data_IF_834367098907
#
_entry.id   IF_834367098907
#
_cell.length_a   1.000
_cell.length_b   1.000
_cell.length_c   1.000
_cell.angle_alpha   90.00
_cell.angle_beta   90.00
_cell.angle_gamma   90.00
#
_symmetry.space_group_name_H-M   'P 1'
#
loop_
_entity.id
_entity.type
_entity.pdbx_description
1 polymer ?
#
# COMPACT_ATOMS: atom_id res chain seq x y z
N UNK A 1 19.66 0.93 6.38
CA UNK A 1 19.50 2.08 7.26
C UNK A 1 18.45 2.88 7.48
N UNK A 2 18.23 3.53 5.90
CA UNK A 2 16.76 4.54 5.53
C UNK A 2 15.43 3.75 6.32
N UNK A 3 15.27 1.74 6.05
CA UNK A 3 13.97 1.39 6.37
C UNK A 3 14.04 1.54 8.19
N UNK A 4 14.78 1.26 8.57
CA UNK A 4 14.97 0.79 10.44
C UNK A 4 14.48 2.34 10.45
N UNK A 5 15.06 3.75 10.09
CA UNK A 5 14.26 4.76 10.60
C UNK A 5 13.31 4.69 9.98
N UNK A 6 12.20 4.43 8.90
CA UNK A 6 11.07 4.20 8.49
C UNK A 6 9.88 3.91 9.57
N UNK A 7 10.31 2.56 10.08
CA UNK A 7 9.82 1.65 10.62
C UNK A 7 9.90 2.10 12.23
N UNK A 8 10.67 2.71 12.37
CA UNK A 8 10.74 3.63 13.99
C UNK A 8 9.76 4.88 13.75
N UNK A 9 10.05 5.43 12.66
CA UNK A 9 8.84 6.93 12.96
C UNK A 9 7.50 6.19 12.35
N UNK A 10 6.89 5.07 12.10
CA UNK A 10 6.00 4.74 12.06
C UNK A 10 5.25 4.16 13.02
N UNK A 11 6.10 3.43 13.62
CA UNK A 11 6.04 2.99 15.13
C UNK A 11 5.24 3.87 16.13
N UNK A 12 6.66 5.17 16.15
CA UNK A 12 6.26 6.21 16.65
C UNK A 12 4.89 6.81 16.75
N UNK A 13 4.20 7.22 15.10
CA UNK A 13 3.28 7.20 14.62
C UNK A 13 2.23 6.42 15.17
N UNK A 14 2.31 5.21 15.04
CA UNK A 14 0.91 4.66 15.47
C UNK A 14 0.92 4.59 17.31
N UNK A 15 1.96 4.52 17.78
CA UNK A 15 1.69 4.45 19.20
C UNK A 15 1.21 6.25 19.69
N UNK A 16 1.27 6.93 19.02
CA UNK A 16 0.78 8.54 19.40
C UNK A 16 -0.63 8.76 19.24
N UNK A 17 -0.99 7.92 18.16
CA UNK A 17 -2.52 8.15 17.24
C UNK A 17 -3.16 6.85 18.10
N UNK A 18 -2.44 6.10 18.93
CA UNK A 18 -3.40 4.74 19.35
C UNK A 18 -3.16 5.37 20.90
N UNK A 19 -2.47 6.22 21.92
CA UNK A 19 -2.37 7.13 22.85
C UNK A 19 -3.46 7.96 22.52
N UNK A 20 -3.41 8.85 21.76
CA UNK A 20 -4.75 10.03 21.12
C UNK A 20 -5.80 9.07 21.45
N UNK A 21 -6.24 8.48 20.58
CA UNK A 21 -7.70 8.06 20.61
C UNK A 21 -7.82 7.36 22.21
N UNK A 22 -7.37 6.85 23.10
CA UNK A 22 -7.44 6.64 24.12
C UNK A 22 -7.53 7.33 25.13
N UNK A 23 -7.26 8.40 25.56
CA UNK A 23 -7.19 9.84 25.69
C UNK A 23 -8.37 11.01 25.69
N UNK A 24 -8.60 10.99 24.28
CA UNK A 24 -9.65 12.33 23.93
C UNK A 24 -10.72 11.58 22.50
N UNK A 25 -10.83 10.15 22.18
CA UNK A 25 -11.73 9.51 21.36
C UNK A 25 -11.57 9.23 20.30
N UNK A 26 -12.00 8.46 19.60
CA UNK A 26 -12.37 8.00 18.38
C UNK A 26 -12.41 9.22 17.07
N UNK A 27 -12.92 10.43 17.53
CA UNK A 27 -13.65 11.75 16.68
C UNK A 27 -12.58 12.63 16.62
N UNK A 28 -11.51 12.36 17.77
CA UNK A 28 -10.42 13.55 18.03
C UNK A 28 -9.13 12.87 16.85
N UNK A 29 -9.57 11.62 16.54
CA UNK A 29 -8.10 11.09 15.84
C UNK A 29 -8.66 11.20 14.27
N UNK A 30 -10.00 11.06 14.61
CA UNK A 30 -10.25 10.58 12.84
C UNK A 30 -10.10 11.56 11.37
N UNK A 31 -10.06 12.97 12.01
CA UNK A 31 -9.41 14.33 11.40
C UNK A 31 -7.82 13.87 10.77
N UNK A 32 -7.20 12.92 11.84
CA UNK A 32 -5.49 12.89 11.39
C UNK A 32 -5.53 11.88 10.20
N UNK A 33 -6.51 10.54 10.08
CA UNK A 33 -6.41 9.66 10.07
C UNK A 33 -7.08 9.36 8.55
N UNK A 34 -8.13 9.87 8.02
CA UNK A 34 -9.54 9.31 7.07
C UNK A 34 -9.67 11.04 6.58
N UNK A 35 -10.52 12.07 7.42
CA UNK A 35 -11.05 12.75 6.99
C UNK A 35 -10.36 14.26 6.32
N UNK A 36 -10.48 14.56 5.41
CA UNK A 36 -10.13 15.72 4.11
C UNK A 36 -10.73 16.90 4.58
N UNK A 37 -11.43 16.81 5.88
CA UNK A 37 -12.20 18.41 5.96
C UNK A 37 -12.53 18.03 7.69
N UNK A 38 -11.84 19.06 8.35
CA UNK A 38 -11.61 19.59 9.81
C UNK A 38 -11.20 20.70 9.86
N UNK A 39 -11.59 21.38 11.24
CA UNK A 39 -10.45 22.47 11.41
C UNK A 39 -9.83 22.61 12.40
N UNK A 40 -8.58 21.66 11.75
CA UNK A 40 -7.27 21.75 12.69
C UNK A 40 -6.34 21.72 11.22
N UNK A 41 -4.73 21.75 12.67
CA UNK A 41 -3.93 22.30 11.69
C UNK A 41 -3.52 21.66 10.57
N UNK A 42 -3.78 20.16 10.99
CA UNK A 42 -3.02 18.91 10.13
C UNK A 42 -4.18 17.90 10.35
N UNK A 43 -4.52 17.70 8.48
CA UNK A 43 -6.09 17.03 8.88
C UNK A 43 -5.13 15.96 7.53
N UNK A 44 -6.09 14.74 7.66
CA UNK A 44 -5.60 13.84 6.82
C UNK A 44 -4.24 13.41 6.69
N UNK A 45 -3.66 13.67 7.38
CA UNK A 45 -2.31 13.46 7.37
C UNK A 45 -1.68 11.59 7.38
N UNK A 46 -2.07 10.86 7.61
CA UNK A 46 -2.65 9.03 7.07
C UNK A 46 -2.56 8.77 5.45
N UNK A 47 -3.63 9.54 5.46
CA UNK A 47 -3.83 9.65 3.81
C UNK A 47 -3.41 10.10 2.99
N UNK A 48 -2.56 11.44 3.46
CA UNK A 48 -1.49 11.95 2.70
C UNK A 48 -0.13 11.32 2.48
N UNK A 49 0.10 10.45 3.88
CA UNK A 49 1.17 9.59 3.73
C UNK A 49 0.95 8.28 2.79
N UNK A 50 -0.26 7.52 3.00
CA UNK A 50 -0.21 6.69 1.94
C UNK A 50 -0.32 7.01 0.71
N UNK A 51 -0.97 8.11 0.35
CA UNK A 51 -0.70 8.25 -1.29
C UNK A 51 0.51 8.40 -1.74
N UNK A 52 1.17 9.35 -0.93
CA UNK A 52 2.22 9.52 -1.24
C UNK A 52 3.16 8.45 -1.79
N UNK A 53 3.12 7.06 -0.55
CA UNK A 53 3.71 6.15 -0.61
C UNK A 53 3.45 5.12 -1.99
N UNK A 54 1.67 5.27 -2.01
CA UNK A 54 1.30 4.34 -3.10
C UNK A 54 1.64 4.89 -4.60
N UNK A 55 1.76 6.38 -4.72
CA UNK A 55 2.45 7.61 -5.69
C UNK A 55 4.11 6.61 -6.05
N UNK A 56 4.77 6.72 -5.10
CA UNK A 56 6.09 5.87 -4.95
C UNK A 56 5.85 4.49 -5.47
N UNK A 57 5.17 4.24 -4.55
CA UNK A 57 5.03 2.58 -5.72
C UNK A 57 5.30 2.31 -7.03
N UNK A 58 3.78 2.68 -7.79
CA UNK A 58 3.64 3.13 -8.75
C UNK A 58 4.87 3.78 -9.74
N UNK A 59 5.45 4.63 -9.25
CA UNK A 59 6.73 5.05 -10.14
C UNK A 59 7.99 4.65 -9.84
N UNK A 60 7.80 3.67 -8.99
CA UNK A 60 9.36 2.82 -9.12
C UNK A 60 8.92 1.76 -10.12
N UNK A 61 7.56 1.19 -10.39
CA UNK A 61 7.83 0.11 -11.47
C UNK A 61 7.36 0.65 -12.65
N UNK A 62 6.94 1.99 -12.84
CA UNK A 62 6.88 2.95 -14.08
C UNK A 62 8.71 3.28 -14.48
N UNK A 63 9.47 3.54 -13.50
CA UNK A 63 11.11 3.89 -13.54
C UNK A 63 11.75 1.92 -14.35
N UNK A 64 11.38 1.04 -13.70
CA UNK A 64 11.13 0.09 -14.22
C UNK A 64 10.72 -0.38 -15.68
N UNK A 65 9.76 -0.05 -16.25
CA UNK A 65 9.23 0.03 -17.49
C UNK A 65 10.12 0.80 -18.23
N UNK A 66 10.48 2.05 -18.02
CA UNK A 66 11.20 3.11 -18.86
C UNK A 66 12.69 3.04 -18.87
N UNK A 67 13.31 2.29 -18.17
CA UNK A 67 14.49 2.32 -18.30
C UNK A 67 14.89 1.27 -18.93
N UNK A 68 13.91 0.36 -19.29
CA UNK A 68 14.13 -1.35 -20.13
C UNK A 68 14.50 -0.90 -21.96
N UNK A 69 15.58 -0.24 -22.43
CA UNK A 69 15.63 -0.08 -23.86
C UNK A 69 16.16 -0.81 -24.61
N UNK A 70 16.21 -2.08 -23.90
CA UNK A 70 16.55 -3.42 -25.00
C UNK A 70 15.83 -4.17 -24.49
N UNK A 71 14.15 -4.64 -25.38
CA UNK A 71 13.69 -5.61 -25.15
C UNK A 71 14.00 -6.65 -24.93
N UNK A 72 14.24 -7.11 -24.22
CA UNK A 72 14.99 -8.75 -23.98
C UNK A 72 13.77 -9.30 -23.91
N UNK A 73 13.69 -10.78 -24.53
CA UNK A 73 13.09 -12.01 -24.18
C UNK A 73 12.04 -12.14 -23.08
N UNK A 74 12.99 -11.81 -21.90
CA UNK A 74 12.97 -11.94 -20.52
C UNK A 74 11.60 -10.77 -20.27
N UNK A 75 11.72 -9.52 -20.64
CA UNK A 75 10.96 -7.93 -20.62
C UNK A 75 9.71 -8.17 -20.96
N UNK A 76 9.45 -8.80 -22.34
CA UNK A 76 8.32 -9.15 -22.83
C UNK A 76 7.46 -10.13 -21.79
N UNK A 77 7.70 -10.69 -21.08
CA UNK A 77 6.77 -11.33 -19.85
C UNK A 77 6.45 -10.81 -18.70
N UNK A 78 7.48 -9.96 -18.39
CA UNK A 78 7.34 -9.24 -17.07
C UNK A 78 6.58 -7.48 -17.48
N UNK A 79 6.82 -7.43 -18.56
CA UNK A 79 6.41 -5.94 -19.12
C UNK A 79 4.50 -6.36 -18.58
N UNK A 80 3.86 -7.13 -19.00
CA UNK A 80 2.49 -6.68 -18.33
C UNK A 80 2.43 -6.96 -16.92
N UNK A 81 3.08 -7.14 -15.90
CA UNK A 81 3.14 -7.16 -14.56
C UNK A 81 3.53 -5.69 -14.01
N UNK A 82 4.35 -5.18 -14.58
CA UNK A 82 4.79 -3.88 -14.17
C UNK A 82 3.62 -2.45 -14.53
N UNK A 83 3.33 -2.65 -15.46
CA UNK A 83 2.32 -1.76 -16.32
C UNK A 83 0.72 -2.01 -15.24
N UNK A 84 0.63 -3.65 -15.15
CA UNK A 84 -0.19 -3.96 -14.30
C UNK A 84 -0.23 -3.40 -12.55
N UNK A 85 0.93 -2.87 -12.09
CA UNK A 85 1.27 -3.04 -11.12
C UNK A 85 1.05 -1.47 -10.95
N UNK A 86 1.77 -0.69 -11.73
CA UNK A 86 1.66 0.51 -12.32
C UNK A 86 0.35 1.66 -11.74
N UNK A 87 -0.51 0.76 -13.06
CA UNK A 87 -2.21 1.08 -12.49
C UNK A 87 -2.95 0.55 -11.56
N UNK A 88 -2.55 -0.08 -10.92
CA UNK A 88 -3.38 -0.76 -9.48
C UNK A 88 -2.86 0.47 -8.54
N UNK A 89 -1.51 0.58 -8.21
CA UNK A 89 -0.69 1.12 -6.67
C UNK A 89 -1.01 3.27 -7.50
N UNK A 90 -1.37 3.54 -8.72
CA UNK A 90 -2.14 5.07 -9.63
C UNK A 90 -3.70 4.77 -8.87
N UNK A 91 -4.26 3.62 -8.97
CA UNK A 91 -5.92 3.21 -8.70
C UNK A 91 -6.08 3.67 -7.40
N UNK A 92 -5.02 2.43 -6.39
CA UNK A 92 -5.45 3.15 -4.96
C UNK A 92 -4.62 4.15 -4.45
N UNK A 93 -3.94 5.01 -4.80
CA UNK A 93 -3.52 6.11 -4.23
C UNK A 93 -4.99 7.46 -5.19
N UNK A 94 -5.33 6.74 -6.05
CA UNK A 94 -6.60 7.83 -6.42
C UNK A 94 -7.54 7.88 -5.59
N UNK A 95 -7.90 6.60 -5.19
CA UNK A 95 -8.47 5.94 -4.31
C UNK A 95 -9.01 6.30 -2.64
N UNK A 96 -7.57 6.14 -1.90
CA UNK A 96 -7.44 6.68 -0.99
C UNK A 96 -7.71 8.41 -1.23
N UNK A 97 -8.01 9.10 -2.01
CA UNK A 97 -8.29 10.65 -2.02
C UNK A 97 -9.82 11.32 -2.34
N UNK A 98 -10.37 10.17 -2.95
CA UNK A 98 -11.78 10.36 -3.75
C UNK A 98 -12.85 9.34 -3.25
N UNK A 99 -12.31 8.38 -2.72
CA UNK A 99 -13.30 7.19 -1.91
C UNK A 99 -13.28 6.38 -3.40
N UNK A 100 -13.11 6.17 -4.65
CA UNK A 100 -13.65 5.30 -5.55
C UNK A 100 -14.43 4.40 -5.32
N UNK A 101 -14.18 3.29 -3.65
CA UNK A 101 -14.20 2.06 -3.54
C UNK A 101 -15.75 2.37 -2.93
N UNK A 102 -15.90 3.34 -2.26
CA UNK A 102 -17.47 3.27 -1.54
C UNK A 102 -18.17 3.60 -2.21
N UNK A 103 -17.65 4.97 -3.24
CA UNK A 103 -18.66 5.27 -4.33
C UNK A 103 -19.33 4.07 -5.64
N UNK A 104 -18.40 2.99 -5.72
CA UNK A 104 -18.71 2.33 -6.32
C UNK A 104 -19.72 1.08 -5.42
N UNK A 105 -19.36 0.73 -4.27
CA UNK A 105 -19.66 0.09 -3.00
C UNK A 105 -21.28 0.28 -3.01
N UNK A 106 -21.51 1.86 -2.94
CA UNK A 106 -22.43 2.13 -2.50
C UNK A 106 -23.58 2.53 -3.57
N UNK A 107 -22.70 2.53 -4.79
CA UNK A 107 -23.70 2.72 -6.26
C UNK A 107 -23.93 1.00 -6.53
N UNK A 108 -23.30 0.51 -6.18
CA UNK A 108 -23.69 -1.51 -6.53
C UNK A 108 -24.56 -1.74 -5.89
N UNK A 109 -24.52 -1.33 -3.95
CA UNK A 109 -25.31 -2.36 -2.68
C UNK A 109 -24.51 -3.16 -2.63
N UNK A 110 -23.22 -2.66 -2.22
CA UNK A 110 -22.27 -4.02 -1.72
C UNK A 110 -21.63 -2.67 -0.47
N UNK A 111 -21.33 -3.64 -0.21
CA UNK A 111 -19.82 -3.31 1.63
C UNK A 111 -18.99 -3.67 0.73
N UNK A 112 -18.22 -1.47 1.06
CA UNK A 112 -16.88 -1.37 0.31
C UNK A 112 -15.67 -2.32 0.04
N UNK A 113 -15.46 -2.75 1.47
CA UNK A 113 -14.32 -3.92 2.04
C UNK A 113 -14.64 -5.15 1.03
N UNK A 114 -15.90 -5.43 0.61
CA UNK A 114 -15.50 -6.47 -0.32
C UNK A 114 -14.88 -6.27 -1.79
N UNK A 115 -15.09 -5.06 -2.05
CA UNK A 115 -14.45 -4.34 -3.34
C UNK A 115 -12.88 -4.37 -3.28
N UNK A 116 -12.31 -3.83 -2.09
CA UNK A 116 -11.07 -3.72 -1.83
C UNK A 116 -10.79 -5.48 -1.62
N UNK A 117 -11.30 -6.16 -0.56
CA UNK A 117 -10.93 -7.97 -0.83
C UNK A 117 -10.98 -8.62 -2.43
N UNK A 118 -11.84 -7.98 -3.00
CA UNK A 118 -11.91 -8.73 -4.62
C UNK A 118 -10.46 -8.04 -4.89
N UNK A 119 -10.21 -6.65 -4.98
CA UNK A 119 -8.96 -6.44 -5.64
C UNK A 119 -7.99 -6.71 -4.86
N UNK A 120 -7.59 -6.83 -3.62
CA UNK A 120 -6.29 -7.72 -2.67
C UNK A 120 -6.49 -9.17 -3.60
N UNK A 121 -7.21 -10.52 -3.13
CA UNK A 121 -7.29 -11.35 -4.00
C UNK A 121 -7.34 -11.90 -5.59
N UNK A 122 -7.61 -10.20 -6.26
CA UNK A 122 -7.36 -10.66 -7.49
C UNK A 122 -5.67 -10.20 -8.03
N UNK A 123 -5.06 -9.05 -7.08
CA UNK A 123 -3.37 -9.19 -6.87
C UNK A 123 -2.42 -10.06 -6.25
N UNK A 124 -3.11 -11.16 -5.43
CA UNK A 124 -2.68 -12.44 -5.27
C UNK A 124 -2.82 -13.31 -6.08
N UNK A 125 -3.71 -13.54 -7.28
CA UNK A 125 -3.62 -14.27 -8.39
C UNK A 125 -2.56 -13.87 -9.51
N UNK A 126 -2.02 -12.55 -9.84
CA UNK A 126 -1.56 -11.71 -10.41
C UNK A 126 0.55 -12.12 -10.10
N UNK A 127 0.73 -12.00 -8.10
CA UNK A 127 1.93 -12.32 -8.02
C UNK A 127 2.06 -13.55 -8.09
N UNK A 128 0.96 -14.93 -7.67
CA UNK A 128 1.15 -15.84 -7.88
C UNK A 128 1.63 -16.78 -9.45
N UNK A 129 0.80 -15.46 -10.42
CA UNK A 129 1.16 -15.75 -11.66
C UNK A 129 2.23 -15.77 -12.18
N UNK A 130 3.20 -14.40 -11.64
CA UNK A 130 4.43 -13.86 -11.79
C UNK A 130 5.22 -14.61 -10.86
N UNK A 131 4.93 -15.94 -10.02
CA UNK A 131 6.66 -16.30 -9.05
C UNK A 131 7.32 -16.10 -9.19
N UNK A 132 7.31 -17.00 -10.48
CA UNK A 132 9.09 -17.24 -10.91
C UNK A 132 9.86 -15.98 -11.37
N UNK A 133 9.42 -14.91 -11.33
CA UNK A 133 10.15 -13.57 -11.59
C UNK A 133 10.36 -13.20 -10.13
N UNK A 134 9.24 -13.12 -9.31
CA UNK A 134 9.42 -12.34 -7.94
C UNK A 134 9.99 -13.34 -6.62
N UNK A 135 10.32 -14.32 -7.15
CA UNK A 135 11.24 -15.28 -6.01
C UNK A 135 12.51 -15.61 -6.23
N UNK A 136 13.38 -14.73 -6.52
CA UNK A 136 14.94 -14.56 -6.45
C UNK A 136 15.13 -14.68 -4.89
N UNK A 137 15.87 -15.60 -4.28
CA UNK A 137 15.46 -15.12 -2.99
C UNK A 137 16.96 -14.66 -1.75
N UNK A 138 16.05 -13.17 -2.45
CA UNK A 138 16.89 -12.72 -1.25
C UNK A 138 15.62 -12.32 0.05
N UNK A 139 16.13 -11.46 0.69
CA UNK A 139 16.15 -11.22 2.37
C UNK A 139 14.44 -10.65 2.72
N UNK A 140 13.96 -10.12 1.33
CA UNK A 140 13.46 -8.83 1.06
C UNK A 140 11.89 -9.10 0.65
N UNK A 141 11.37 -10.60 0.30
CA UNK A 141 10.02 -10.70 -0.10
C UNK A 141 9.16 -10.65 0.89
N UNK A 142 9.65 -10.85 2.58
CA UNK A 142 9.00 -10.84 3.75
C UNK A 142 8.28 -9.34 3.57
N UNK A 143 8.85 -8.20 3.32
CA UNK A 143 8.12 -7.56 3.08
C UNK A 143 7.06 -7.40 1.85
N UNK A 144 6.44 -7.70 1.33
CA UNK A 144 5.69 -8.58 0.42
C UNK A 144 4.43 -9.48 1.48
N UNK A 145 4.85 -10.46 2.28
CA UNK A 145 4.36 -10.89 3.17
C UNK A 145 3.34 -10.25 4.09
N UNK A 146 4.53 -9.13 5.11
CA UNK A 146 4.01 -8.19 5.58
C UNK A 146 2.98 -7.33 5.24
N UNK A 147 3.12 -6.56 4.02
CA UNK A 147 2.21 -5.74 3.10
C UNK A 147 0.98 -6.81 3.24
N UNK A 148 1.09 -7.59 2.68
CA UNK A 148 -0.05 -8.58 2.47
C UNK A 148 -0.80 -9.07 3.40
N UNK A 149 -0.40 -9.20 4.90
CA UNK A 149 -0.98 -9.62 6.30
C UNK A 149 -1.30 -7.71 6.92
N UNK A 150 -0.38 -7.42 6.96
CA UNK A 150 -1.28 -5.94 7.41
C UNK A 150 -2.69 -5.58 6.47
N UNK A 151 -2.65 -5.73 5.58
CA UNK A 151 -3.78 -5.33 4.64
C UNK A 151 -5.04 -6.28 4.90
N UNK A 152 -4.92 -7.32 5.22
CA UNK A 152 -5.32 -8.37 5.35
C UNK A 152 -6.27 -7.64 6.63
N UNK A 153 -5.46 -7.56 7.88
CA UNK A 153 -5.91 -7.23 8.72
C UNK A 153 -6.92 -5.86 8.50
N UNK A 154 -6.40 -4.91 8.57
CA UNK A 154 -7.05 -3.66 7.87
C UNK A 154 -8.83 -3.95 6.92
N UNK A 155 -8.71 -5.12 5.91
CA UNK A 155 -9.73 -5.69 5.56
C UNK A 155 -10.90 -6.25 6.92
N UNK A 156 -10.36 -6.89 7.64
CA UNK A 156 -10.78 -7.88 8.62
C UNK A 156 -11.60 -6.81 9.50
N UNK A 157 -11.02 -5.33 9.72
CA UNK A 157 -11.39 -4.92 10.76
C UNK A 157 -12.42 -3.76 9.78
N UNK A 158 -12.07 -3.36 8.50
CA UNK A 158 -13.12 -2.48 8.14
C UNK A 158 -14.54 -3.60 7.97
N UNK A 159 -14.29 -4.89 7.77
CA UNK A 159 -15.77 -5.80 6.97
C UNK A 159 -16.13 -6.13 8.46
N UNK A 160 -15.71 -6.11 9.68
CA UNK A 160 -16.26 -7.00 10.78
C UNK A 160 -16.36 -5.87 12.00
N UNK A 161 -15.90 -4.90 12.50
CA UNK A 161 -15.66 -3.90 12.91
C UNK A 161 -16.74 -3.42 12.94
N UNK A 162 -17.56 -2.93 14.04
CA UNK A 162 -18.10 -2.40 14.78
C UNK A 162 -17.95 -0.53 14.55
N UNK A 163 -19.11 -0.03 14.26
CA UNK A 163 -18.73 1.73 14.20
C UNK A 163 -18.13 2.43 15.21
N UNK A 164 -18.91 1.83 16.45
CA UNK A 164 -18.16 2.47 17.56
C UNK A 164 -17.23 1.38 18.55
N UNK A 165 -16.68 0.92 17.91
CA UNK A 165 -15.57 0.41 18.69
C UNK A 165 -14.23 0.67 18.64
N UNK A 166 -14.14 0.64 20.05
CA UNK A 166 -12.63 1.68 20.67
C UNK A 166 -11.26 0.64 19.96
N UNK A 167 -11.19 2.16 19.27
CA UNK A 167 -9.19 1.61 18.11
C UNK A 167 -9.85 1.12 17.21
N UNK A 168 -10.94 1.12 16.56
CA UNK A 168 -11.20 0.57 15.16
C UNK A 168 -10.65 1.23 13.97
N UNK A 169 -10.81 2.52 14.21
CA UNK A 169 -10.52 3.17 13.12
C UNK A 169 -8.86 3.64 12.79
N UNK A 170 -8.82 3.40 14.22
CA UNK A 170 -6.84 3.67 14.59
C UNK A 170 -6.12 2.40 13.97
N UNK A 171 -6.41 1.32 14.15
CA UNK A 171 -5.89 -0.33 13.83
C UNK A 171 -6.31 -0.70 12.21
N UNK A 172 -7.72 -0.04 11.57
CA UNK A 172 -7.44 -0.14 10.27
C UNK A 172 -6.55 0.78 9.60
N UNK A 173 -6.85 2.00 9.98
CA UNK A 173 -5.77 2.83 9.23
C UNK A 173 -4.31 2.71 9.42
N UNK A 174 -3.90 2.33 10.46
CA UNK A 174 -2.74 1.94 10.67
C UNK A 174 -2.26 1.11 10.23
N UNK A 175 -3.15 0.01 10.29
CA UNK A 175 -2.95 -1.72 9.51
C UNK A 175 -2.66 -1.43 8.31
N UNK A 176 -3.51 -0.31 7.62
CA UNK A 176 -3.53 -0.08 5.85
C UNK A 176 -2.23 0.87 5.91
N UNK A 177 -1.48 1.53 6.74
CA UNK A 177 -0.01 2.25 6.23
C UNK A 177 0.59 1.73 6.75
N UNK A 178 0.90 0.71 7.46
CA UNK A 178 2.11 -0.23 7.29
C UNK A 178 2.35 -1.37 6.40
N UNK A 179 0.54 -1.62 6.13
CA UNK A 179 0.79 -2.33 4.01
C UNK A 179 1.37 -1.35 3.20
N UNK A 180 0.77 -0.58 2.97
CA UNK A 180 1.83 0.58 2.05
C UNK A 180 3.09 0.71 2.13
N UNK A 181 3.47 0.81 3.61
CA UNK A 181 4.98 0.95 3.64
C UNK A 181 5.86 -0.13 3.47
N UNK A 182 5.37 -1.30 3.85
CA UNK A 182 5.91 -2.32 3.29
C UNK A 182 5.96 -2.93 1.79
N UNK A 183 4.93 -2.98 1.32
CA UNK A 183 4.35 -2.90 -0.15
C UNK A 183 5.68 -1.32 -0.90
N UNK A 184 5.78 -0.56 -0.03
CA UNK A 184 7.14 0.26 -0.83
C UNK A 184 8.37 0.00 -0.51
N UNK A 185 8.67 -0.89 0.60
CA UNK A 185 9.82 -1.28 0.52
C UNK A 185 9.75 -2.40 -0.44
N UNK A 186 9.14 -3.61 -0.56
CA UNK A 186 9.05 -3.81 -1.79
C UNK A 186 9.53 -3.48 -2.71
N UNK A 187 8.61 -2.47 -3.44
CA UNK A 187 8.66 -1.87 -4.98
C UNK A 187 9.65 -1.39 -5.02
N UNK A 188 10.66 -0.79 -4.38
CA UNK A 188 11.70 -0.27 -4.19
C UNK A 188 13.33 -1.26 -4.12
N UNK A 189 12.74 -2.17 -3.76
CA UNK A 189 13.73 -3.17 -3.85
C UNK A 189 13.77 -3.79 -4.81
N UNK A 190 12.72 -3.86 -5.81
CA UNK A 190 12.85 -4.72 -6.91
C UNK A 190 12.89 -3.60 -8.10
N UNK A 191 13.26 -2.39 -7.76
CA UNK A 191 13.31 -1.36 -8.48
C UNK A 191 15.12 -1.63 -8.28
N UNK A 192 15.64 -1.66 -7.43
CA UNK A 192 16.73 -1.58 -7.33
C UNK A 192 17.70 -3.26 -7.80
N UNK A 193 17.58 -3.86 -7.34
CA UNK A 193 17.62 -5.24 -8.36
C UNK A 193 17.32 -5.67 -9.81
N UNK A 194 15.98 -4.58 -10.37
CA UNK A 194 16.18 -4.80 -12.03
C UNK A 194 17.41 -3.61 -12.46
N UNK A 195 17.47 -2.75 -11.73
CA UNK A 195 18.68 -1.71 -12.08
C UNK A 195 20.14 -2.47 -11.78
N UNK A 196 20.35 -3.56 -11.41
CA UNK A 196 21.59 -4.38 -10.68
C UNK A 196 21.73 -5.17 -12.06
N UNK A 197 20.66 -6.28 -12.43
CA UNK A 197 20.50 -6.95 -13.16
C UNK A 197 20.81 -6.35 -14.92
N UNK A 198 20.64 -4.93 -14.89
CA UNK A 198 20.99 -4.26 -16.31
C UNK A 198 22.08 -3.72 -16.32
N UNK A 199 22.60 -3.44 -14.93
CA UNK A 199 24.18 -2.95 -15.03
C UNK A 199 25.05 -4.05 -15.13
N UNK A 200 24.46 -5.52 -14.88
CA UNK A 200 25.62 -6.72 -14.90
C UNK A 200 25.69 -6.73 -16.90
N UNK A 201 24.76 -6.94 -17.45
CA UNK A 201 24.18 -6.66 -18.71
C UNK A 201 25.36 -5.63 -19.51
N UNK A 202 25.40 -4.95 -18.97
CA UNK A 202 26.78 -3.63 -19.60
C UNK A 202 27.93 -3.97 -19.83
N UNK A 203 28.63 -4.93 -18.91
CA UNK A 203 30.15 -5.03 -18.45
C UNK A 203 30.57 -6.34 -19.45
#
# INVERSE_FOLDING_TARGET
MAYRFGILMLALYSVLIIFFELQFGQTYVREYLSDIEGDVIFFAVNTTITTVFLVLIAYNFILCLTLDRKKEKNTKKILPFLVFQSLLFLFLAMDERFMIHERMGYYLGFNDAYLLGAIGVFELVVLFSFKQLLWTKTLKTYSLYLGGLFFGIMILIDAFGGTNTILRLSFEDLSKTWAIFFLFVYSFEFYKLWQKEKNIERI
#
